data_IF_874662577725
#
_entry.id   IF_874662577725
#
_cell.length_a   1.000
_cell.length_b   1.000
_cell.length_c   1.000
_cell.angle_alpha   90.00
_cell.angle_beta   90.00
_cell.angle_gamma   90.00
#
_symmetry.space_group_name_H-M   'P 1'
#
loop_
_entity.id
_entity.type
_entity.pdbx_description
1 polymer ?
#
# COMPACT_ATOMS: atom_id res chain seq x y z
N UNK A 1 -6.73 13.91 20.41
CA UNK A 1 -6.31 12.62 19.33
C UNK A 1 -4.98 12.97 18.94
N UNK A 2 -3.97 12.10 18.62
CA UNK A 2 -2.93 12.52 17.15
C UNK A 2 -2.78 11.61 16.71
N UNK A 3 -2.87 12.02 15.25
CA UNK A 3 -2.78 10.95 14.38
C UNK A 3 -1.52 10.49 14.02
N UNK A 4 -0.23 11.16 14.40
CA UNK A 4 0.98 10.17 14.57
C UNK A 4 2.03 11.08 15.58
N UNK A 5 3.04 10.36 15.87
CA UNK A 5 3.92 10.94 16.81
C UNK A 5 5.24 10.87 16.10
N UNK A 6 5.24 10.47 14.66
CA UNK A 6 6.87 11.06 14.46
C UNK A 6 6.29 11.11 12.39
N UNK A 7 7.37 11.76 11.82
CA UNK A 7 7.11 12.10 10.20
C UNK A 7 6.88 10.70 9.92
N UNK A 8 7.28 9.55 10.10
CA UNK A 8 7.66 8.52 9.20
C UNK A 8 6.07 7.92 9.88
N UNK A 9 5.62 7.75 10.71
CA UNK A 9 4.12 7.69 11.35
C UNK A 9 2.97 8.75 10.33
N UNK A 10 3.22 9.82 10.64
CA UNK A 10 2.60 10.76 9.64
C UNK A 10 2.47 10.58 8.33
N UNK A 11 3.86 10.26 7.32
CA UNK A 11 3.44 9.34 6.35
C UNK A 11 2.81 8.23 6.05
N UNK A 12 2.88 7.13 6.63
CA UNK A 12 2.10 6.12 6.83
C UNK A 12 0.66 6.24 6.89
N UNK A 13 -0.18 7.03 7.80
CA UNK A 13 -0.90 7.19 8.12
C UNK A 13 -1.87 8.00 6.90
N UNK A 14 -1.05 8.82 6.43
CA UNK A 14 -1.51 9.47 5.08
C UNK A 14 -1.73 8.64 4.21
N UNK A 15 -1.05 7.48 4.36
CA UNK A 15 -0.79 6.79 2.83
C UNK A 15 -1.95 5.51 3.02
N UNK A 16 -2.84 5.63 3.76
CA UNK A 16 -3.19 4.57 4.72
C UNK A 16 -4.77 4.43 3.58
N UNK A 17 -5.73 5.74 3.90
CA UNK A 17 -6.66 6.11 3.13
C UNK A 17 -6.74 6.78 2.18
N UNK A 18 -6.60 6.45 0.62
CA UNK A 18 -6.42 7.08 -1.03
C UNK A 18 -7.54 8.21 -0.46
N UNK A 19 -6.86 9.37 -0.69
CA UNK A 19 -7.34 10.89 -0.99
C UNK A 19 -8.03 10.73 -2.19
N UNK A 20 -8.98 10.85 -2.39
CA UNK A 20 -10.01 10.78 -3.74
C UNK A 20 -10.33 12.46 -4.36
N UNK A 21 -10.47 12.84 -5.56
CA UNK A 21 -9.71 14.09 -6.19
C UNK A 21 -11.18 14.70 -5.28
N UNK A 22 -11.99 14.62 -5.27
CA UNK A 22 -13.81 14.94 -4.35
C UNK A 22 -13.00 15.52 -2.88
N UNK A 23 -12.32 14.99 -2.73
CA UNK A 23 -11.75 15.24 -0.84
C UNK A 23 -10.39 16.42 -1.18
N UNK A 24 -10.39 16.95 -2.55
CA UNK A 24 -8.93 17.66 -2.69
C UNK A 24 -9.88 19.25 -2.52
N UNK A 25 -8.87 20.32 -1.89
CA UNK A 25 -9.73 21.69 -2.31
C UNK A 25 -7.79 22.28 -3.23
N UNK A 26 -8.61 22.48 -4.57
CA UNK A 26 -7.31 23.09 -5.55
C UNK A 26 -7.49 24.48 -4.93
N UNK A 27 -6.14 24.51 -4.42
CA UNK A 27 -6.00 25.96 -4.16
C UNK A 27 -4.59 26.59 -5.47
N UNK A 28 -4.43 28.15 -5.40
CA UNK A 28 -3.63 28.79 -5.63
C UNK A 28 -2.04 28.33 -4.86
N UNK A 29 -1.10 28.28 -5.58
CA UNK A 29 -0.01 28.38 -4.72
C UNK A 29 0.64 29.12 -4.06
N UNK A 30 0.76 30.39 -4.09
CA UNK A 30 0.52 31.64 -3.53
C UNK A 30 -0.14 31.74 -2.34
N UNK A 31 -1.26 31.00 -2.76
CA UNK A 31 -2.19 31.14 -1.38
C UNK A 31 -2.39 30.13 0.02
N UNK A 32 -1.79 28.73 -1.00
CA UNK A 32 -1.10 27.51 -0.14
C UNK A 32 0.23 28.26 0.81
N UNK A 33 0.84 28.86 0.12
CA UNK A 33 2.51 29.44 0.65
C UNK A 33 1.72 30.02 2.42
N UNK A 34 0.84 31.05 1.91
CA UNK A 34 0.29 32.00 2.42
C UNK A 34 -0.36 31.57 3.87
N UNK A 35 -0.93 30.07 3.47
CA UNK A 35 -1.70 29.72 4.23
C UNK A 35 -0.98 28.71 5.68
N UNK A 36 0.09 28.46 4.89
CA UNK A 36 0.82 27.31 5.62
C UNK A 36 1.67 27.94 6.66
N UNK A 37 2.32 28.84 6.21
CA UNK A 37 3.09 29.73 6.97
C UNK A 37 2.18 30.20 8.20
N UNK A 38 0.75 30.42 7.72
CA UNK A 38 -0.24 30.68 8.94
C UNK A 38 -0.55 29.82 9.95
N UNK A 39 -0.44 28.71 9.46
CA UNK A 39 -0.55 27.47 10.26
C UNK A 39 0.74 27.15 10.89
N UNK A 40 1.64 27.30 10.20
CA UNK A 40 2.54 26.97 10.99
C UNK A 40 2.96 27.98 12.35
N UNK A 41 2.36 29.08 12.37
CA UNK A 41 2.67 29.94 13.79
C UNK A 41 1.49 28.91 14.59
N UNK A 42 0.27 29.03 14.49
CA UNK A 42 -0.97 29.01 15.12
C UNK A 42 -0.53 27.20 15.39
N UNK A 43 0.00 26.23 15.00
CA UNK A 43 0.07 24.72 15.13
C UNK A 43 2.29 23.95 15.15
N UNK A 44 2.44 24.81 15.63
CA UNK A 44 4.09 24.63 15.15
C UNK A 44 4.81 22.63 15.58
N UNK A 45 3.98 22.19 15.99
CA UNK A 45 4.48 20.98 16.44
C UNK A 45 3.47 19.95 15.76
N UNK A 46 2.52 20.58 14.60
CA UNK A 46 1.63 19.57 13.81
C UNK A 46 2.43 18.88 12.88
N UNK A 47 2.39 17.70 12.53
CA UNK A 47 2.94 16.98 11.27
C UNK A 47 2.13 17.38 9.91
N UNK A 48 2.95 18.19 9.14
CA UNK A 48 2.14 17.95 7.30
C UNK A 48 2.58 16.68 6.54
N UNK A 49 1.65 16.22 5.66
CA UNK A 49 2.15 15.62 4.96
C UNK A 49 2.38 15.99 3.76
N UNK A 50 3.03 16.11 2.97
CA UNK A 50 3.34 16.41 0.91
C UNK A 50 3.84 15.07 0.37
N UNK A 51 2.61 15.31 -0.41
CA UNK A 51 2.58 14.50 -1.42
C UNK A 51 2.93 15.75 -3.10
N UNK A 52 4.19 15.00 -3.08
CA UNK A 52 4.64 15.87 -4.59
C UNK A 52 4.10 15.45 -5.93
N UNK A 53 4.76 16.45 -6.41
CA UNK A 53 4.19 16.04 -7.94
C UNK A 53 4.42 14.43 -9.04
N UNK A 54 5.09 13.88 -8.27
CA UNK A 54 5.82 12.50 -8.63
C UNK A 54 4.96 11.69 -7.95
N UNK A 55 4.46 11.77 -6.82
CA UNK A 55 3.24 10.86 -6.05
C UNK A 55 4.45 10.83 -4.64
N UNK A 56 5.45 11.00 -4.32
CA UNK A 56 6.28 10.79 -3.31
C UNK A 56 5.64 10.97 -2.15
N UNK A 57 5.90 10.57 -0.67
CA UNK A 57 5.18 11.00 0.67
C UNK A 57 6.07 11.44 1.12
N UNK A 58 6.06 12.42 1.88
CA UNK A 58 7.09 13.15 3.43
C UNK A 58 6.39 13.90 4.02
N UNK A 59 7.13 14.15 5.33
CA UNK A 59 6.04 15.31 6.40
C UNK A 59 7.34 15.53 6.76
N UNK A 60 6.87 17.00 8.00
CA UNK A 60 7.64 17.75 8.37
C UNK A 60 6.56 18.49 9.53
N UNK A 61 7.26 18.48 10.61
CA UNK A 61 6.51 19.32 11.30
C UNK A 61 6.24 20.88 10.66
N UNK A 62 4.97 21.39 11.37
CA UNK A 62 4.69 23.11 9.91
C UNK A 62 5.73 23.99 10.28
N UNK A 63 6.22 23.86 12.08
CA UNK A 63 7.44 24.73 11.89
C UNK A 63 8.83 24.49 11.27
N UNK A 64 8.83 23.48 10.73
CA UNK A 64 10.26 23.12 10.07
C UNK A 64 9.52 23.47 8.40
N UNK A 65 8.94 23.79 7.84
CA UNK A 65 8.37 24.41 6.15
C UNK A 65 9.33 25.13 6.34
N UNK A 66 9.84 25.66 4.84
CA UNK A 66 10.84 26.60 4.52
C UNK A 66 10.46 27.80 4.48
N UNK A 67 11.30 28.55 5.27
CA UNK A 67 11.10 30.43 5.56
C UNK A 67 11.14 30.71 4.04
N UNK A 68 11.88 30.30 2.91
CA UNK A 68 11.80 31.29 1.76
C UNK A 68 11.04 30.83 0.88
N UNK A 69 10.55 32.16 0.30
CA UNK A 69 9.14 31.95 -0.43
C UNK A 69 9.28 31.04 -1.81
N UNK A 70 10.13 31.27 -2.16
CA UNK A 70 10.82 30.64 -3.37
C UNK A 70 10.89 28.90 -2.95
N UNK A 71 11.64 28.71 -2.10
CA UNK A 71 11.92 27.13 -1.63
C UNK A 71 10.45 26.78 -1.37
N UNK A 72 9.58 27.49 -0.53
CA UNK A 72 8.66 26.39 0.06
C UNK A 72 7.04 26.54 -0.91
N UNK A 73 7.43 28.22 -2.25
CA UNK A 73 6.66 27.42 -3.35
C UNK A 73 6.83 26.50 -4.43
N UNK A 74 8.28 26.26 -4.64
CA UNK A 74 8.62 25.06 -5.28
C UNK A 74 8.44 23.94 -4.91
N UNK A 75 8.61 23.48 -3.43
CA UNK A 75 7.77 22.69 -2.93
C UNK A 75 6.17 22.27 -3.06
N UNK A 76 5.68 22.99 -3.40
CA UNK A 76 4.20 22.82 -3.49
C UNK A 76 3.67 23.47 -4.54
N UNK A 77 4.70 22.83 -5.11
CA UNK A 77 3.97 23.34 -7.00
C UNK A 77 3.25 21.69 -7.48
N UNK A 78 2.48 22.09 -8.00
CA UNK A 78 1.82 20.50 -8.36
C UNK A 78 1.86 18.99 -7.18
N UNK A 79 1.96 19.64 -5.80
CA UNK A 79 1.84 18.90 -4.62
C UNK A 79 0.90 18.90 -4.04
N UNK A 80 0.26 17.99 -3.07
CA UNK A 80 -1.19 18.29 -2.24
C UNK A 80 -0.43 18.02 -0.58
N UNK A 81 -0.94 18.96 0.21
CA UNK A 81 -1.03 18.76 1.55
C UNK A 81 -1.51 18.38 2.62
N UNK A 82 -1.60 17.91 2.84
CA UNK A 82 -2.25 16.86 4.34
C UNK A 82 -2.09 17.76 5.42
N UNK A 83 -2.94 18.21 6.21
CA UNK A 83 -2.92 18.80 7.42
C UNK A 83 -4.30 18.36 8.29
N UNK A 84 -3.54 18.16 9.49
CA UNK A 84 -4.58 17.70 10.53
C UNK A 84 -5.65 18.38 10.82
N UNK A 85 -6.68 18.02 11.15
CA UNK A 85 -8.13 18.92 11.66
C UNK A 85 -7.48 19.51 12.87
N UNK A 86 -6.68 19.44 13.43
CA UNK A 86 -6.15 20.28 14.82
C UNK A 86 -5.90 21.49 14.33
N UNK A 87 -5.10 21.59 13.08
CA UNK A 87 -4.81 22.83 12.68
C UNK A 87 -5.71 24.30 12.40
N UNK A 88 -7.20 23.24 12.76
CA UNK A 88 -8.19 24.97 12.02
C UNK A 88 -8.98 23.66 11.11
N UNK A 89 -9.92 24.75 10.80
CA UNK A 89 -10.97 24.46 9.77
C UNK A 89 -11.25 24.93 8.27
N UNK A 90 -12.22 24.91 7.71
CA UNK A 90 -12.35 25.26 6.42
C UNK A 90 -13.35 26.52 6.86
N UNK A 91 -13.44 27.47 5.92
CA UNK A 91 -14.67 28.41 5.32
C UNK A 91 -16.18 27.72 4.15
N UNK A 92 -16.67 28.81 4.44
CA UNK A 92 -17.56 28.25 3.54
C UNK A 92 -17.44 28.28 2.19
N UNK A 93 -16.29 28.50 1.95
CA UNK A 93 -15.94 28.60 0.42
C UNK A 93 -14.98 27.21 0.00
N UNK A 94 -14.94 26.73 1.44
CA UNK A 94 -13.83 25.39 1.35
C UNK A 94 -12.93 25.76 1.67
N UNK A 95 -11.71 26.94 2.12
CA UNK A 95 -10.57 27.02 2.50
C UNK A 95 -10.26 26.97 3.53
N UNK A 96 -8.84 26.99 3.68
CA UNK A 96 -8.45 26.77 5.18
C UNK A 96 -8.72 27.98 6.12
N UNK A 97 -9.69 28.49 7.25
CA UNK A 97 -9.57 29.63 8.35
C UNK A 97 -8.39 29.34 9.04
N UNK A 98 -7.59 30.98 8.90
CA UNK A 98 -6.47 31.36 9.36
C UNK A 98 -6.13 31.94 11.06
N UNK A 99 -8.08 31.98 11.31
CA UNK A 99 -8.23 32.66 12.47
C UNK A 99 -9.10 31.00 13.51
N UNK A 100 -8.73 30.57 14.58
CA UNK A 100 -10.16 30.19 15.49
C UNK A 100 -10.92 31.44 15.39
N UNK A 101 -12.74 31.18 15.80
CA UNK A 101 -13.88 31.79 16.02
C UNK A 101 -15.11 31.02 16.94
N UNK A 102 -15.74 31.73 17.39
CA UNK A 102 -16.38 31.16 18.69
C UNK A 102 -17.57 30.24 17.56
N UNK A 103 -17.66 30.40 16.31
CA UNK A 103 -18.76 29.97 15.60
C UNK A 103 -18.23 28.40 14.77
N UNK A 104 -17.22 28.05 15.01
CA UNK A 104 -17.07 26.82 14.25
C UNK A 104 -17.68 25.68 14.85
N UNK A 105 -18.54 24.94 13.55
CA UNK A 105 -19.63 23.91 13.62
C UNK A 105 -18.39 22.66 13.42
N UNK A 106 -19.00 21.62 13.91
CA UNK A 106 -18.21 20.03 13.31
C UNK A 106 -18.74 19.52 11.94
N UNK A 107 -17.60 19.64 11.26
CA UNK A 107 -18.33 18.90 9.66
C UNK A 107 -18.46 17.35 10.43
N UNK A 108 -19.20 16.87 9.02
CA UNK A 108 -19.39 15.13 9.18
C UNK A 108 -17.61 14.56 8.39
N UNK A 109 -17.42 13.85 8.86
CA UNK A 109 -16.64 13.19 8.51
C UNK A 109 -16.81 12.11 7.18
N UNK A 110 -16.12 12.84 6.04
CA UNK A 110 -16.38 12.20 4.54
C UNK A 110 -15.75 11.27 4.15
N UNK A 111 -15.36 9.94 4.98
CA UNK A 111 -14.46 8.75 5.04
C UNK A 111 -15.96 8.21 4.60
N UNK A 112 -16.10 7.24 2.96
CA UNK A 112 -16.81 5.99 2.86
C UNK A 112 -17.33 4.89 4.37
N UNK A 113 -18.17 4.86 4.54
CA UNK A 113 -18.11 3.95 5.56
C UNK A 113 -18.63 2.22 5.54
N UNK A 114 -19.20 2.08 3.90
CA UNK A 114 -19.42 0.85 3.76
C UNK A 114 -17.97 0.12 3.25
N UNK A 115 -16.74 1.32 3.21
CA UNK A 115 -15.61 0.67 3.23
C UNK A 115 -14.49 1.40 3.80
N UNK A 116 -14.71 2.02 4.93
CA UNK A 116 -13.83 2.59 5.56
C UNK A 116 -14.65 2.24 7.37
N UNK A 117 -14.07 1.43 8.69
CA UNK A 117 -14.06 1.54 9.73
C UNK A 117 -13.14 2.55 10.36
N UNK A 118 -13.27 3.12 11.07
CA UNK A 118 -12.28 3.70 12.25
C UNK A 118 -12.43 3.54 13.56
N UNK A 119 -11.67 3.05 14.89
CA UNK A 119 -11.83 3.20 15.79
C UNK A 119 -10.77 3.86 16.78
N UNK A 120 -10.93 4.62 17.81
CA UNK A 120 -10.04 4.95 19.03
C UNK A 120 -9.71 4.09 19.69
N UNK A 121 -8.57 3.49 19.51
CA UNK A 121 -7.50 2.88 20.67
C UNK A 121 -6.77 3.42 21.84
N UNK A 122 -6.64 3.64 22.57
CA UNK A 122 -5.93 3.63 24.07
C UNK A 122 -5.46 2.67 24.97
N UNK A 123 -3.92 2.63 25.71
CA UNK A 123 -3.59 1.90 27.04
C UNK A 123 -4.28 2.45 28.11
N UNK A 124 -4.67 1.46 28.41
CA UNK A 124 -5.23 2.28 29.66
C UNK A 124 -4.20 1.75 31.27
N UNK A 125 -3.86 0.14 30.89
CA UNK A 125 -2.84 0.21 31.93
C UNK A 125 -1.63 -0.64 31.68
N UNK A 126 -1.13 -1.71 32.07
CA UNK A 126 0.23 -2.39 31.45
C UNK A 126 -0.31 -2.93 30.59
N UNK A 127 -1.57 -4.43 31.02
CA UNK A 127 -1.82 -4.90 29.78
C UNK A 127 -3.41 -4.84 29.56
N UNK A 128 -3.98 -3.49 30.02
CA UNK A 128 -5.05 -3.01 29.21
C UNK A 128 -5.43 -2.27 28.37
N UNK A 129 -6.33 -2.41 27.48
CA UNK A 129 -6.68 -1.39 26.25
C UNK A 129 -7.86 -1.38 26.35
N UNK A 130 -8.22 0.32 26.20
CA UNK A 130 -9.68 0.24 25.46
C UNK A 130 -9.99 0.80 24.09
N UNK A 131 -11.50 0.50 24.07
CA UNK A 131 -11.60 1.27 22.41
C UNK A 131 -12.73 1.40 22.08
N UNK A 132 -13.00 2.53 21.31
CA UNK A 132 -14.08 3.24 21.04
C UNK A 132 -14.36 4.00 19.85
N UNK A 133 -15.65 3.82 19.30
CA UNK A 133 -15.88 4.36 18.19
C UNK A 133 -16.29 6.10 17.57
N UNK A 134 -15.50 6.82 16.84
CA UNK A 134 -15.45 8.25 16.53
C UNK A 134 -16.92 7.97 15.82
N UNK A 135 -17.56 9.30 16.85
CA UNK A 135 -18.57 9.90 16.33
C UNK A 135 -18.36 10.75 14.91
N UNK A 136 -18.94 10.44 13.96
CA UNK A 136 -18.95 11.42 13.15
C UNK A 136 -18.88 13.07 12.81
N UNK A 137 -20.15 13.54 13.26
CA UNK A 137 -20.37 14.43 13.54
C UNK A 137 -19.80 15.06 14.15
N UNK A 138 -19.68 14.54 15.44
CA UNK A 138 -19.21 15.45 17.05
C UNK A 138 -17.91 15.13 16.98
N UNK A 139 -16.96 14.16 16.24
CA UNK A 139 -15.71 13.70 17.01
C UNK A 139 -15.52 13.25 18.29
N UNK A 140 -16.99 13.16 19.06
CA UNK A 140 -16.73 12.20 20.42
C UNK A 140 -16.28 10.81 20.07
N UNK A 141 -15.63 9.86 21.15
CA UNK A 141 -15.87 9.04 20.71
C UNK A 141 -16.26 8.29 22.27
N UNK A 142 -17.39 7.17 21.84
CA UNK A 142 -18.16 6.43 22.46
C UNK A 142 -17.36 5.04 22.77
N UNK A 143 -16.89 4.72 24.26
CA UNK A 143 -16.35 3.88 24.68
C UNK A 143 -16.82 2.72 24.52
N UNK A 144 -16.91 1.49 23.79
CA UNK A 144 -17.04 0.11 23.35
C UNK A 144 -16.49 -1.26 24.55
N UNK A 145 -15.02 -0.56 25.31
CA UNK A 145 -14.55 -1.28 26.37
C UNK A 145 -13.43 -1.43 26.58
N UNK A 146 -13.19 -2.35 27.43
CA UNK A 146 -11.39 -2.53 27.55
C UNK A 146 -11.41 -3.92 27.03
N UNK A 147 -9.70 -4.25 27.34
CA UNK A 147 -9.30 -5.87 27.28
C UNK A 147 -8.12 -5.93 27.41
N UNK A 148 -7.77 -6.99 27.37
CA UNK A 148 -6.21 -7.37 28.01
C UNK A 148 -5.38 -7.17 27.04
N UNK A 149 -5.22 -7.33 26.04
CA UNK A 149 -4.39 -6.68 25.08
C UNK A 149 -4.60 -6.03 23.89
N UNK A 150 -3.51 -5.18 23.16
CA UNK A 150 -3.86 -4.53 21.69
C UNK A 150 -4.57 -5.63 20.68
N UNK A 151 -3.78 -6.62 20.65
CA UNK A 151 -4.70 -7.84 19.86
C UNK A 151 -5.70 -8.13 20.15
N UNK A 152 -6.47 -8.51 21.23
CA UNK A 152 -7.90 -8.75 21.79
C UNK A 152 -9.10 -7.29 20.81
N UNK A 153 -8.27 -6.37 21.76
CA UNK A 153 -8.76 -5.04 20.94
C UNK A 153 -9.52 -4.84 19.01
N UNK A 154 -7.70 -5.38 18.94
CA UNK A 154 -8.17 -5.58 17.54
C UNK A 154 -8.66 -6.22 16.63
N UNK A 155 -8.91 -7.44 17.14
CA UNK A 155 -9.71 -8.84 16.73
C UNK A 155 -11.18 -8.13 17.15
N UNK A 156 -11.64 -7.88 18.55
CA UNK A 156 -13.06 -7.25 18.76
C UNK A 156 -13.04 -6.07 17.36
N UNK A 157 -12.35 -5.12 16.84
CA UNK A 157 -12.72 -4.38 16.11
C UNK A 157 -12.78 -4.92 14.66
N UNK A 158 -11.92 -5.82 14.13
CA UNK A 158 -12.41 -6.71 12.83
C UNK A 158 -13.45 -7.18 13.30
N UNK A 159 -13.93 -8.23 13.74
CA UNK A 159 -15.67 -8.69 14.03
C UNK A 159 -16.31 -7.78 14.21
N UNK A 160 -16.33 -6.36 14.73
CA UNK A 160 -17.60 -5.81 14.49
C UNK A 160 -17.99 -4.88 13.13
N UNK A 161 -16.53 -4.47 12.56
CA UNK A 161 -16.51 -3.94 11.12
C UNK A 161 -16.56 -4.55 10.42
N UNK A 162 -16.41 -5.76 10.34
CA UNK A 162 -16.31 -7.04 9.26
C UNK A 162 -15.01 -6.81 8.25
N UNK A 163 -14.02 -5.62 8.83
CA UNK A 163 -13.09 -5.34 8.10
C UNK A 163 -11.59 -5.95 8.39
N UNK A 164 -10.35 -5.45 7.87
CA UNK A 164 -8.89 -5.80 8.21
C UNK A 164 -8.22 -4.31 8.96
N UNK A 165 -7.59 -4.51 10.23
CA UNK A 165 -6.78 -3.87 10.55
C UNK A 165 -6.08 -3.18 9.76
N UNK A 166 -5.74 -2.10 9.07
CA UNK A 166 -4.69 -1.71 8.00
C UNK A 166 -3.02 -1.41 8.76
N UNK A 167 -2.97 -0.36 9.74
CA UNK A 167 -2.16 0.16 10.63
C UNK A 167 -1.93 -0.52 12.05
N UNK A 168 -2.42 -2.23 11.78
CA UNK A 168 -1.63 -2.72 13.14
C UNK A 168 -0.15 -2.11 13.12
N UNK A 169 0.70 -2.11 12.61
CA UNK A 169 1.82 -2.42 12.86
C UNK A 169 2.64 -0.84 13.45
N UNK A 170 1.51 -0.16 13.30
CA UNK A 170 1.79 1.21 13.51
C UNK A 170 1.36 1.85 14.73
N UNK A 171 0.11 1.26 14.97
CA UNK A 171 -0.36 1.15 16.53
C UNK A 171 0.18 -0.11 17.47
N UNK A 172 1.32 -0.90 17.30
CA UNK A 172 1.93 -1.25 17.78
C UNK A 172 3.23 -0.96 18.28
N UNK A 173 3.76 -0.28 17.18
CA UNK A 173 4.92 0.70 17.10
C UNK A 173 4.78 1.62 18.02
N UNK A 174 3.84 2.47 18.40
CA UNK A 174 3.07 3.83 18.95
C UNK A 174 3.17 3.49 20.74
N UNK A 175 2.36 2.05 20.98
CA UNK A 175 2.49 1.95 22.25
C UNK A 175 3.51 1.14 23.22
N UNK A 176 4.49 0.43 22.38
CA UNK A 176 5.67 -0.06 22.43
C UNK A 176 7.01 1.38 22.98
N UNK A 177 6.76 2.34 22.12
CA UNK A 177 7.38 3.86 22.23
C UNK A 177 7.03 4.38 23.87
N UNK A 178 5.92 3.70 24.66
CA UNK A 178 5.52 4.46 25.79
C UNK A 178 6.72 3.42 26.64
N UNK A 179 7.73 4.40 27.45
CA UNK A 179 8.27 4.02 28.51
C UNK A 179 7.60 2.79 29.98
N UNK A 180 8.41 1.74 30.11
CA UNK A 180 7.63 0.93 31.23
C UNK A 180 7.66 2.11 32.79
N UNK A 181 8.57 2.98 32.67
CA UNK A 181 8.87 3.60 34.10
C UNK A 181 7.79 5.00 34.04
N UNK A 182 6.86 4.93 32.85
CA UNK A 182 5.80 6.54 32.43
C UNK A 182 4.76 6.24 34.16
N UNK A 183 4.46 6.98 34.42
CA UNK A 183 3.85 7.52 35.88
C UNK A 183 2.32 7.29 35.45
N UNK A 184 1.37 6.68 36.43
CA UNK A 184 -0.11 6.19 36.26
C UNK A 184 -0.86 7.38 35.46
N UNK A 185 -0.33 8.72 35.46
CA UNK A 185 -1.21 9.40 35.11
C UNK A 185 -0.38 9.47 33.30
N UNK A 186 0.63 9.25 33.16
CA UNK A 186 1.12 9.18 31.83
C UNK A 186 0.74 8.31 30.86
N UNK A 187 0.27 7.22 31.41
CA UNK A 187 -0.54 5.82 31.38
C UNK A 187 -1.94 6.11 30.98
N UNK A 188 -2.61 6.55 31.85
CA UNK A 188 -3.71 6.51 32.29
C UNK A 188 -4.10 7.56 30.81
N UNK A 189 -3.50 8.53 31.05
CA UNK A 189 -3.51 9.77 29.79
C UNK A 189 -3.08 9.00 28.14
N UNK A 190 -2.84 7.77 27.97
CA UNK A 190 -2.36 7.14 26.62
C UNK A 190 -3.43 7.58 25.49
N UNK A 191 -2.66 8.54 24.75
CA UNK A 191 -3.46 9.10 23.64
C UNK A 191 -4.63 8.42 22.46
N UNK A 192 -5.73 8.47 22.58
CA UNK A 192 -5.96 7.95 21.88
C UNK A 192 -5.51 7.53 20.10
N UNK A 193 -5.56 6.69 19.58
CA UNK A 193 -4.54 6.38 18.44
C UNK A 193 -5.84 5.47 17.53
N UNK A 194 -5.69 6.17 16.12
CA UNK A 194 -6.70 5.79 15.28
C UNK A 194 -6.17 4.67 14.66
N UNK A 195 -7.36 3.66 14.62
CA UNK A 195 -7.39 1.93 13.87
C UNK A 195 -8.15 2.28 12.70
N UNK A 196 -7.41 1.92 11.71
CA UNK A 196 -8.48 1.74 10.34
C UNK A 196 -8.68 0.29 10.07
N UNK A 197 -9.60 0.01 9.62
CA UNK A 197 -10.27 -0.81 8.72
C UNK A 197 -10.83 -0.66 7.89
N UNK A 198 -10.28 -1.41 6.87
CA UNK A 198 -10.90 -1.69 5.10
C UNK A 198 -11.96 -2.70 5.56
N UNK A 199 -13.11 -3.18 4.77
CA UNK A 199 -14.43 -3.46 4.53
C UNK A 199 -13.95 -4.45 3.63
N UNK A 200 -14.17 -5.85 4.28
CA UNK A 200 -13.65 -6.92 3.30
C UNK A 200 -13.87 -7.01 1.55
N UNK A 201 -15.14 -7.08 1.49
CA UNK A 201 -15.96 -6.34 0.36
C UNK A 201 -15.13 -5.78 -0.41
N UNK A 202 -14.85 -4.21 -0.29
CA UNK A 202 -14.23 -3.53 -0.48
C UNK A 202 -12.96 -3.04 -0.90
N UNK A 203 -12.04 -3.77 0.24
CA UNK A 203 -10.69 -4.33 0.28
C UNK A 203 -9.79 -4.57 -1.71
N UNK A 204 -10.92 -5.35 -2.27
CA UNK A 204 -10.50 -5.14 -3.32
C UNK A 204 -10.61 -4.51 -4.19
N UNK A 205 -10.90 -3.00 -4.16
CA UNK A 205 -10.73 -1.86 -5.17
C UNK A 205 -9.88 -0.69 -4.44
N UNK A 206 -9.50 -0.76 -3.00
CA UNK A 206 -8.60 0.39 -2.24
C UNK A 206 -7.36 0.10 -2.03
N UNK A 207 -6.71 -1.59 -2.45
CA UNK A 207 -5.47 -1.82 -2.47
C UNK A 207 -4.54 -0.81 -3.49
N UNK A 208 -4.59 0.59 -2.77
CA UNK A 208 -3.30 1.68 -2.88
C UNK A 208 -2.04 0.37 -3.60
N UNK A 209 -1.47 0.56 -4.76
CA UNK A 209 0.05 -0.10 -5.18
C UNK A 209 1.37 -0.17 -4.31
N UNK A 210 0.95 -0.11 -3.41
CA UNK A 210 2.29 -0.71 -2.16
C UNK A 210 1.95 -2.41 -2.36
N UNK A 211 2.88 -2.92 -3.27
CA UNK A 211 3.25 -3.99 -4.35
C UNK A 211 2.53 -5.68 -3.60
N UNK A 212 2.19 -5.73 -1.82
CA UNK A 212 2.68 -6.46 -1.31
C UNK A 212 1.34 -6.75 0.02
N UNK A 213 0.25 -5.35 -0.33
CA UNK A 213 -0.42 -5.89 0.13
C UNK A 213 -1.94 -7.02 -0.38
N UNK A 214 -1.30 -7.72 -1.30
CA UNK A 214 -2.39 -8.52 -2.34
C UNK A 214 -2.39 -9.79 -1.40
N UNK A 215 -1.44 -9.50 -0.96
CA UNK A 215 -0.96 -11.01 -0.05
C UNK A 215 -1.55 -11.57 0.88
N UNK A 216 -2.64 -10.74 1.23
CA UNK A 216 -3.77 -10.84 2.75
C UNK A 216 -4.87 -11.60 2.11
N UNK A 217 -4.58 -12.73 2.64
CA UNK A 217 -5.94 -14.17 1.92
C UNK A 217 -6.50 -14.12 3.77
N UNK A 218 -7.93 -13.95 3.91
CA UNK A 218 -8.32 -14.94 4.78
C UNK A 218 -9.92 -15.62 3.87
N UNK A 219 -10.29 -16.61 3.87
CA UNK A 219 -11.33 -17.20 4.41
C UNK A 219 -11.23 -18.96 4.39
N UNK A 220 -10.36 -19.28 4.30
CA UNK A 220 -9.38 -20.86 4.46
C UNK A 220 -8.21 -20.59 4.66
N UNK A 221 -7.72 -20.94 5.86
CA UNK A 221 -6.94 -20.72 6.85
C UNK A 221 -5.80 -21.57 6.52
N UNK A 222 -5.53 -21.20 5.02
CA UNK A 222 -4.78 -22.09 4.11
C UNK A 222 -3.98 -20.71 3.19
N UNK A 223 -2.66 -20.59 2.84
CA UNK A 223 -2.43 -19.46 2.52
C UNK A 223 -2.37 -19.92 0.72
N UNK A 224 -2.16 -19.67 -0.40
CA UNK A 224 -2.27 -20.13 -1.76
C UNK A 224 -0.99 -20.06 -2.26
N UNK A 225 -0.28 -20.85 -2.45
CA UNK A 225 1.00 -21.67 -2.83
C UNK A 225 1.35 -20.29 -4.32
N UNK A 226 2.64 -20.52 -4.69
CA UNK A 226 3.10 -19.42 -6.02
C UNK A 226 2.47 -20.98 -7.23
N UNK A 227 2.64 -21.98 -7.28
CA UNK A 227 2.15 -22.74 -8.14
C UNK A 227 0.88 -23.00 -8.03
N UNK A 228 0.13 -22.24 -7.39
CA UNK A 228 -1.76 -22.67 -7.47
C UNK A 228 -2.25 -20.99 -7.56
N UNK A 229 -1.41 -19.81 -7.42
CA UNK A 229 -1.32 -18.67 -7.94
C UNK A 229 -1.10 -18.67 -9.70
N UNK A 230 -0.11 -18.80 -9.71
CA UNK A 230 0.49 -18.96 -11.43
C UNK A 230 -0.80 -19.64 -11.46
N UNK A 231 -1.30 -20.77 -11.81
CA UNK A 231 -2.29 -21.78 -12.42
C UNK A 231 -3.59 -20.30 -12.58
N UNK A 232 -4.12 -20.10 -11.57
CA UNK A 232 -4.88 -18.93 -11.68
C UNK A 232 -5.13 -18.02 -12.32
N UNK A 233 -4.41 -16.74 -12.15
CA UNK A 233 -3.52 -16.15 -12.73
C UNK A 233 -3.48 -16.78 -14.23
N UNK A 234 -2.95 -17.89 -15.04
CA UNK A 234 -2.39 -18.38 -16.25
C UNK A 234 -4.34 -18.75 -16.74
N UNK A 235 -5.54 -19.08 -16.10
CA UNK A 235 -6.57 -19.46 -16.26
C UNK A 235 -7.01 -18.08 -16.57
N UNK A 236 -7.33 -17.05 -15.97
CA UNK A 236 -7.91 -15.58 -16.09
C UNK A 236 -7.24 -14.71 -17.54
N UNK A 237 -6.12 -15.16 -17.19
CA UNK A 237 -5.18 -14.32 -18.60
C UNK A 237 -5.65 -15.04 -19.52
N UNK A 238 -5.50 -16.29 -19.71
CA UNK A 238 -6.31 -16.96 -20.99
C UNK A 238 -8.14 -16.83 -21.55
N UNK A 239 -8.81 -16.57 -20.39
CA UNK A 239 -10.22 -16.50 -20.33
C UNK A 239 -10.27 -14.86 -20.95
N UNK A 240 -9.40 -14.04 -20.16
CA UNK A 240 -9.98 -12.26 -21.02
C UNK A 240 -9.51 -12.41 -22.05
N UNK A 241 -8.08 -12.69 -22.32
CA UNK A 241 -7.30 -12.66 -23.88
C UNK A 241 -8.49 -13.07 -25.10
N UNK A 242 -9.23 -14.55 -24.56
CA UNK A 242 -10.14 -14.97 -25.62
C UNK A 242 -11.29 -14.28 -25.63
N UNK A 243 -12.15 -13.46 -24.62
CA UNK A 243 -12.98 -12.57 -24.70
C UNK A 243 -12.99 -11.49 -25.35
N UNK A 244 -12.07 -11.00 -24.85
CA UNK A 244 -11.52 -9.89 -25.74
C UNK A 244 -10.99 -9.80 -27.21
N UNK A 245 -11.01 -10.88 -27.58
CA UNK A 245 -10.97 -11.93 -29.51
C UNK A 245 -9.47 -11.67 -29.80
N UNK A 246 -8.45 -11.78 -28.78
CA UNK A 246 -6.84 -12.18 -29.35
C UNK A 246 -6.74 -13.62 -30.12
N UNK A 247 -5.38 -13.03 -30.77
CA UNK A 247 -4.94 -14.32 -31.50
C UNK A 247 -5.00 -15.20 -31.01
N UNK A 248 -4.70 -16.90 -31.17
CA UNK A 248 -4.16 -17.93 -29.91
C UNK A 248 -2.89 -17.57 -29.40
N UNK A 249 -2.11 -17.44 -30.28
CA UNK A 249 -0.56 -17.02 -29.63
C UNK A 249 -0.48 -16.32 -28.86
N UNK A 250 -1.34 -15.42 -29.00
CA UNK A 250 -1.02 -14.02 -27.55
C UNK A 250 -1.99 -14.55 -26.57
N UNK A 251 -3.03 -15.46 -26.55
CA UNK A 251 -3.86 -15.68 -25.64
C UNK A 251 -2.90 -17.04 -24.81
N UNK A 252 -2.08 -17.51 -25.40
CA UNK A 252 -1.10 -18.66 -25.43
C UNK A 252 -0.01 -17.79 -24.43
N UNK A 253 0.76 -16.66 -25.08
CA UNK A 253 1.05 -15.82 -24.07
C UNK A 253 1.35 -15.20 -22.83
N UNK A 254 0.02 -14.55 -23.21
CA UNK A 254 -0.55 -14.07 -21.66
C UNK A 254 -0.69 -15.44 -20.87
N UNK A 255 -1.09 -16.72 -21.11
CA UNK A 255 -1.13 -17.38 -20.07
C UNK A 255 -0.49 -17.90 -19.45
N UNK A 256 1.29 -18.48 -20.32
CA UNK A 256 2.10 -18.62 -20.07
C UNK A 256 3.25 -17.39 -18.96
N UNK A 257 2.34 -15.96 -19.05
CA UNK A 257 3.19 -15.06 -18.70
C UNK A 257 2.94 -15.20 -17.36
N UNK A 258 1.03 -15.26 -17.38
CA UNK A 258 0.46 -15.29 -16.04
C UNK A 258 0.92 -16.40 -15.47
N UNK A 259 1.22 -17.56 -15.38
CA UNK A 259 1.58 -19.18 -14.98
C UNK A 259 3.20 -18.63 -14.02
N UNK A 260 4.05 -17.68 -14.92
CA UNK A 260 5.40 -17.67 -14.28
C UNK A 260 5.72 -16.13 -13.69
N UNK A 261 4.14 -15.24 -13.55
CA UNK A 261 4.79 -13.62 -13.43
C UNK A 261 5.47 -13.77 -11.89
N UNK A 262 4.78 -14.71 -10.71
CA UNK A 262 5.17 -14.78 -9.38
C UNK A 262 6.35 -15.87 -8.74
N UNK A 263 7.05 -16.80 -10.03
CA UNK A 263 7.80 -17.41 -9.16
C UNK A 263 8.92 -16.66 -8.61
N UNK A 264 9.46 -15.55 -9.14
CA UNK A 264 9.99 -14.50 -8.05
C UNK A 264 10.02 -14.48 -6.53
N UNK A 265 8.46 -14.93 -6.07
CA UNK A 265 8.02 -14.93 -4.91
C UNK A 265 8.83 -15.93 -4.18
N UNK A 266 9.34 -16.80 -5.05
CA UNK A 266 10.20 -18.21 -3.86
C UNK A 266 11.39 -17.87 -3.75
N UNK A 267 11.65 -16.81 -3.21
CA UNK A 267 12.67 -16.57 -2.54
C UNK A 267 12.60 -16.62 -1.13
N UNK A 268 13.60 -16.57 -0.18
CA UNK A 268 13.95 -16.68 1.24
C UNK A 268 13.38 -15.38 1.88
N UNK A 269 13.81 -14.63 1.48
CA UNK A 269 13.96 -12.84 1.87
C UNK A 269 12.37 -12.27 1.37
N UNK A 270 12.06 -12.92 0.38
CA UNK A 270 10.77 -12.56 -0.11
C UNK A 270 9.49 -13.42 0.82
N UNK A 271 9.81 -14.47 1.08
CA UNK A 271 8.74 -16.16 2.45
C UNK A 271 8.89 -15.14 3.68
N UNK A 272 10.49 -14.82 3.55
CA UNK A 272 10.49 -14.20 5.20
C UNK A 272 9.49 -12.90 5.43
N UNK A 273 9.57 -11.96 4.36
CA UNK A 273 8.65 -10.51 4.42
C UNK A 273 7.49 -10.92 4.68
N UNK A 274 6.46 -12.25 4.32
CA UNK A 274 5.09 -12.59 4.06
C UNK A 274 5.17 -13.66 5.34
N UNK A 275 6.06 -13.82 6.03
CA UNK A 275 5.86 -14.81 7.34
C UNK A 275 5.75 -16.38 6.90
N UNK A 276 6.25 -16.50 5.91
CA UNK A 276 6.68 -18.05 5.74
C UNK A 276 8.01 -18.26 5.60
N UNK A 277 8.81 -18.23 6.45
CA UNK A 277 10.90 -18.32 6.36
C UNK A 277 10.72 -19.82 6.53
N UNK A 278 11.05 -20.52 5.50
CA UNK A 278 11.63 -21.71 5.57
C UNK A 278 11.59 -22.67 6.77
N UNK A 279 11.19 -23.61 7.28
CA UNK A 279 11.38 -23.95 8.16
C UNK A 279 11.96 -25.48 8.33
N UNK A 280 12.87 -25.61 7.29
CA UNK A 280 13.12 -26.93 7.11
C UNK A 280 12.40 -28.36 6.85
N UNK A 281 10.54 -28.19 6.38
CA UNK A 281 10.12 -28.98 6.28
C UNK A 281 9.69 -30.10 5.18
N UNK A 282 9.40 -30.98 5.00
CA UNK A 282 9.15 -30.88 3.74
C UNK A 282 7.86 -30.86 2.70
N UNK A 283 6.89 -30.32 4.46
CA UNK A 283 5.35 -30.05 3.45
C UNK A 283 5.34 -28.35 3.41
N UNK A 284 6.63 -27.70 3.27
CA UNK A 284 6.72 -26.02 3.15
C UNK A 284 6.69 -26.24 1.56
N UNK A 285 6.15 -24.90 1.56
CA UNK A 285 5.49 -24.46 0.21
C UNK A 285 5.60 -23.07 -0.08
N UNK A 286 6.32 -22.38 -0.96
CA UNK A 286 6.20 -21.34 -1.58
C UNK A 286 5.06 -20.84 -1.52
N UNK A 287 4.70 -19.65 -0.66
CA UNK A 287 3.13 -18.56 -0.89
C UNK A 287 3.15 -17.61 -1.65
N UNK A 288 2.48 -17.48 -2.65
CA UNK A 288 2.29 -16.42 -3.38
C UNK A 288 1.20 -15.39 -2.78
N UNK A 289 0.48 -15.95 -1.66
CA UNK A 289 -0.86 -14.79 -0.80
C UNK A 289 -0.48 -15.97 0.45
N UNK A 290 -0.06 -15.49 1.90
CA UNK A 290 0.18 -15.76 3.10
C UNK A 290 -1.03 -15.38 4.31
N UNK A 291 -1.30 -15.93 4.60
CA UNK A 291 -2.34 -15.33 6.02
C UNK A 291 -1.82 -14.42 6.97
N UNK A 292 -0.55 -13.93 7.00
CA UNK A 292 0.18 -12.84 8.08
C UNK A 292 -0.55 -11.61 7.56
N UNK A 293 -0.58 -10.75 7.96
CA UNK A 293 -1.40 -9.25 7.69
C UNK A 293 -0.07 -8.57 7.36
N UNK A 294 1.28 -8.92 7.10
CA UNK A 294 2.13 -7.43 7.01
C UNK A 294 3.13 -8.39 6.07
N UNK A 295 3.63 -7.81 5.19
CA UNK A 295 4.88 -7.74 4.84
C UNK A 295 6.00 -6.98 5.20
N UNK A 296 7.30 -7.45 5.83
CA UNK A 296 8.33 -6.63 6.26
C UNK A 296 9.28 -6.38 5.22
N UNK A 297 9.47 -5.14 4.67
CA UNK A 297 10.46 -4.86 4.38
C UNK A 297 11.77 -4.64 4.40
N UNK A 298 11.86 -5.01 5.78
CA UNK A 298 13.31 -5.32 6.50
C UNK A 298 13.92 -6.26 5.74
N UNK A 299 13.23 -7.53 5.75
CA UNK A 299 13.70 -8.64 4.73
C UNK A 299 14.15 -8.55 3.02
N UNK A 300 12.81 -8.01 2.30
CA UNK A 300 12.82 -7.62 0.93
C UNK A 300 13.38 -6.34 0.97
N UNK A 301 14.14 -5.85 1.57
CA UNK A 301 15.22 -4.93 1.03
C UNK A 301 15.14 -4.10 -0.39
N UNK A 302 13.81 -3.82 -0.97
CA UNK A 302 14.05 -3.36 -2.10
C UNK A 302 14.05 -4.53 -3.09
N UNK A 303 13.71 -5.84 -3.28
CA UNK A 303 14.07 -6.78 -4.10
C UNK A 303 12.20 -6.95 -4.89
N UNK A 304 12.47 -7.38 -5.95
CA UNK A 304 11.73 -7.17 -6.64
C UNK A 304 11.27 -8.68 -7.69
N UNK A 305 10.07 -9.21 -6.79
CA UNK A 305 9.53 -10.63 -7.53
C UNK A 305 9.82 -11.03 -8.84
N UNK A 306 8.87 -9.82 -9.73
CA UNK A 306 8.75 -9.53 -10.90
C UNK A 306 10.58 -9.77 -11.31
N UNK A 307 11.44 -9.06 -11.30
CA UNK A 307 13.26 -9.24 -11.44
C UNK A 307 13.58 -10.59 -11.36
N UNK A 308 13.46 -11.58 -10.26
CA UNK A 308 13.34 -12.86 -9.85
C UNK A 308 12.44 -14.10 -10.98
N UNK A 309 11.31 -13.73 -11.01
CA UNK A 309 10.17 -13.81 -12.58
C UNK A 309 10.75 -14.15 -13.64
N UNK A 310 11.36 -12.94 -13.92
CA UNK A 310 12.18 -12.84 -15.61
C UNK A 310 13.94 -13.82 -15.57
N UNK A 311 14.13 -13.77 -14.34
CA UNK A 311 15.36 -14.27 -14.05
C UNK A 311 15.19 -16.25 -14.12
N UNK A 312 13.78 -16.55 -13.88
CA UNK A 312 13.55 -18.12 -13.81
C UNK A 312 13.06 -18.06 -15.24
N UNK A 313 11.91 -17.65 -15.67
CA UNK A 313 11.61 -17.74 -16.92
C UNK A 313 12.62 -17.40 -18.18
N UNK A 314 13.68 -16.37 -18.07
CA UNK A 314 14.89 -16.34 -19.22
C UNK A 314 15.68 -17.64 -19.36
N UNK A 315 15.21 -18.31 -18.39
CA UNK A 315 16.81 -19.51 -18.38
C UNK A 315 15.52 -20.69 -18.49
N UNK A 316 14.26 -20.84 -18.77
CA UNK A 316 13.40 -21.79 -19.04
C UNK A 316 13.26 -22.32 -20.62
N UNK A 317 13.95 -23.20 -20.24
CA UNK A 317 14.06 -24.20 -21.60
C UNK A 317 12.98 -24.12 -22.94
N UNK A 318 11.53 -24.00 -21.87
CA UNK A 318 10.41 -24.02 -22.90
C UNK A 318 10.41 -23.11 -23.49
N UNK A 319 10.79 -21.83 -22.59
CA UNK A 319 10.49 -20.21 -23.59
C UNK A 319 11.56 -19.49 -24.58
N UNK A 320 12.91 -20.92 -24.67
CA UNK A 320 13.91 -20.37 -25.50
C UNK A 320 13.80 -20.16 -26.79
N UNK A 321 12.74 -20.95 -27.16
CA UNK A 321 12.21 -21.18 -28.91
C UNK A 321 10.69 -20.62 -29.15
N UNK A 322 10.26 -20.25 -28.18
CA UNK A 322 8.89 -19.69 -28.30
C UNK A 322 8.82 -18.47 -28.98
N UNK A 323 8.03 -18.10 -29.78
CA UNK A 323 8.09 -17.55 -31.20
C UNK A 323 7.55 -15.67 -30.34
N UNK A 324 6.87 -15.71 -29.18
CA UNK A 324 6.85 -14.81 -28.57
C UNK A 324 7.55 -14.45 -26.90
N UNK A 325 8.48 -15.22 -27.14
CA UNK A 325 9.67 -15.66 -25.96
C UNK A 325 9.58 -13.90 -25.17
N UNK A 326 10.04 -13.05 -26.24
CA UNK A 326 10.09 -11.34 -25.55
C UNK A 326 8.73 -11.06 -25.20
N UNK A 327 7.89 -10.98 -25.99
CA UNK A 327 6.44 -10.43 -25.26
C UNK A 327 6.45 -11.51 -23.80
N UNK A 328 6.54 -12.49 -23.67
CA UNK A 328 5.91 -13.39 -22.04
C UNK A 328 7.38 -12.94 -21.27
N UNK A 329 8.60 -12.40 -21.73
CA UNK A 329 9.52 -12.01 -20.33
C UNK A 329 9.03 -10.55 -19.97
N UNK A 330 8.58 -9.88 -21.12
CA UNK A 330 8.17 -8.29 -20.80
C UNK A 330 7.40 -8.43 -19.81
N UNK A 331 5.94 -9.01 -20.63
CA UNK A 331 4.73 -9.34 -19.37
C UNK A 331 4.95 -10.00 -18.19
N UNK A 332 6.24 -10.69 -17.76
CA UNK A 332 6.46 -11.51 -16.74
C UNK A 332 7.01 -10.13 -15.73
N UNK A 333 8.04 -9.31 -16.64
CA UNK A 333 8.93 -8.42 -15.77
C UNK A 333 7.91 -7.41 -15.70
N UNK A 334 7.21 -6.74 -16.25
CA UNK A 334 6.73 -5.43 -16.59
C UNK A 334 4.84 -5.23 -15.93
N UNK A 335 4.48 -6.50 -14.89
CA UNK A 335 3.25 -6.77 -14.03
C UNK A 335 3.08 -5.59 -13.36
N UNK A 336 4.04 -5.02 -12.51
CA UNK A 336 4.13 -4.06 -11.29
C UNK A 336 4.82 -3.11 -12.00
N UNK A 337 4.69 -2.49 -13.33
CA UNK A 337 4.81 -1.43 -13.84
C UNK A 337 6.77 -1.04 -13.53
N UNK A 338 7.43 -1.76 -13.32
CA UNK A 338 8.78 -1.93 -13.46
C UNK A 338 9.07 -2.38 -14.63
N UNK A 339 10.78 -2.66 -15.57
CA UNK A 339 10.82 -2.49 -16.88
C UNK A 339 10.17 -2.00 -17.91
N UNK A 340 9.75 -0.68 -17.33
CA UNK A 340 9.25 0.16 -18.60
C UNK A 340 9.94 1.59 -18.20
N UNK A 341 11.63 1.33 -18.57
CA UNK A 341 11.65 0.45 -19.06
C UNK A 341 12.88 -0.51 -18.17
N UNK A 342 13.26 0.17 -16.96
CA UNK A 342 14.28 -0.40 -16.43
C UNK A 342 13.85 -0.84 -14.84
N UNK A 343 15.12 -1.49 -14.06
CA UNK A 343 14.94 -2.19 -13.02
C UNK A 343 16.13 -0.96 -11.99
N UNK A 344 15.79 -0.69 -10.98
CA UNK A 344 17.14 0.17 -10.43
C UNK A 344 17.77 -1.24 -9.67
N UNK A 345 19.08 -1.38 -9.44
CA UNK A 345 19.76 -2.44 -9.03
C UNK A 345 19.40 -3.22 -7.53
N UNK A 346 18.76 -1.76 -6.49
CA UNK A 346 17.93 -2.75 -5.41
C UNK A 346 16.96 -3.44 -5.62
N UNK A 347 16.59 -4.10 -6.88
CA UNK A 347 15.53 -4.34 -7.04
C UNK A 347 15.94 -5.92 -7.63
N UNK A 348 16.88 -6.04 -7.49
CA UNK A 348 17.74 -7.66 -8.22
C UNK A 348 17.48 -8.33 -7.67
N UNK A 349 17.72 -9.79 -7.92
CA UNK A 349 17.45 -11.08 -7.00
C UNK A 349 19.01 -11.08 -6.53
N UNK A 350 18.88 -10.96 -5.15
CA UNK A 350 20.33 -11.37 -4.45
C UNK A 350 21.34 -12.63 -4.40
N UNK A 351 20.32 -13.67 -5.08
CA UNK A 351 21.07 -14.74 -5.59
C UNK A 351 21.94 -14.99 -6.66
N UNK A 352 21.59 -13.64 -7.80
CA UNK A 352 22.07 -14.01 -9.12
C UNK A 352 23.30 -12.85 -8.80
N UNK A 353 24.85 -13.54 -9.30
CA UNK A 353 26.12 -12.43 -9.69
C UNK A 353 25.39 -11.08 -10.19
N UNK A 354 26.25 -10.20 -9.53
CA UNK A 354 25.83 -9.06 -10.00
C UNK A 354 26.01 -8.43 -12.02
N UNK A 355 26.85 -9.00 -12.37
CA UNK A 355 26.81 -8.73 -13.82
C UNK A 355 25.56 -9.99 -14.66
N UNK A 356 25.43 -10.86 -14.32
CA UNK A 356 23.97 -11.49 -14.44
C UNK A 356 22.95 -10.70 -14.14
N UNK A 357 22.58 -10.03 -13.02
CA UNK A 357 21.59 -9.28 -13.15
C UNK A 357 21.69 -7.90 -13.66
N UNK A 358 22.99 -7.62 -13.81
CA UNK A 358 22.69 -6.24 -14.94
C UNK A 358 22.34 -6.44 -16.52
N UNK A 359 23.19 -7.30 -17.45
CA UNK A 359 22.85 -8.33 -17.86
C UNK A 359 21.16 -8.62 -18.62
N UNK A 360 21.05 -9.14 -17.47
CA UNK A 360 19.39 -9.16 -17.62
C UNK A 360 18.30 -7.74 -17.23
N UNK A 361 19.06 -6.82 -16.92
CA UNK A 361 18.12 -5.58 -16.60
C UNK A 361 18.44 -4.76 -18.03
N UNK A 362 19.30 -5.13 -18.55
CA UNK A 362 20.12 -4.28 -19.70
C UNK A 362 19.03 -5.13 -21.46
N UNK A 363 19.26 -6.36 -20.92
CA UNK A 363 18.17 -7.36 -21.87
C UNK A 363 16.26 -6.82 -21.54
N UNK A 364 16.54 -6.35 -20.07
CA UNK A 364 15.07 -6.23 -19.97
C UNK A 364 14.36 -4.63 -20.36
N UNK A 365 15.72 -3.45 -20.88
CA UNK A 365 15.27 -2.33 -21.43
C UNK A 365 15.68 -2.46 -22.89
N UNK A 366 16.23 -3.39 -23.37
CA UNK A 366 16.00 -3.49 -25.13
C UNK A 366 14.94 -4.41 -25.03
N UNK A 367 14.41 -4.98 -24.26
CA UNK A 367 12.95 -5.64 -25.05
C UNK A 367 11.66 -4.83 -24.95
N UNK A 368 11.79 -4.14 -23.82
CA UNK A 368 10.90 -2.94 -23.93
C UNK A 368 10.98 -2.42 -25.18
N UNK A 369 12.13 -1.81 -25.32
CA UNK A 369 12.25 -0.90 -27.08
C UNK A 369 11.91 -1.48 -27.93
N UNK A 370 12.02 -3.00 -28.01
CA UNK A 370 11.65 -3.86 -29.34
C UNK A 370 10.14 -3.84 -29.46
N UNK A 371 9.91 -4.11 -28.12
CA UNK A 371 8.26 -4.80 -28.22
C UNK A 371 7.06 -3.33 -28.64
N UNK A 372 7.86 -2.16 -27.62
CA UNK A 372 7.59 -0.76 -27.91
C UNK A 372 7.21 -0.41 -29.86
N UNK A 373 8.67 -1.03 -30.38
CA UNK A 373 8.58 -0.98 -31.75
C UNK A 373 7.62 -2.13 -32.62
N UNK A 374 7.28 -3.40 -32.08
CA UNK A 374 6.52 -3.57 -32.95
C UNK A 374 4.98 -4.21 -32.35
N UNK A 375 4.50 -3.44 -31.37
CA UNK A 375 2.92 -3.33 -30.97
C UNK A 375 2.60 -2.33 -30.72
N UNK A 376 3.47 -0.94 -30.74
CA UNK A 376 3.10 0.55 -30.29
C UNK A 376 2.78 0.65 -29.06
N UNK A 377 2.27 1.83 -28.25
CA UNK A 377 2.18 2.49 -27.22
C UNK A 377 0.98 1.88 -26.41
N UNK A 378 0.27 1.65 -27.12
CA UNK A 378 -1.59 1.33 -26.82
C UNK A 378 -1.55 -0.11 -26.70
N UNK A 379 -1.09 -0.52 -27.68
CA UNK A 379 -1.61 -2.36 -27.56
C UNK A 379 -0.39 -3.06 -27.28
N UNK A 380 0.76 -2.97 -26.77
CA UNK A 380 1.72 -3.07 -25.73
C UNK A 380 1.24 -3.07 -24.08
N UNK A 381 0.76 -1.55 -24.08
CA UNK A 381 0.10 -1.31 -22.58
C UNK A 381 -1.13 -2.10 -22.44
N UNK A 382 -2.12 -2.37 -23.40
CA UNK A 382 -2.87 -2.93 -23.38
C UNK A 382 -2.94 -4.89 -23.21
N UNK A 383 -1.67 -5.16 -23.52
CA UNK A 383 -1.54 -6.81 -23.19
C UNK A 383 -0.61 -6.71 -21.51
N UNK A 384 0.06 -6.06 -21.54
CA UNK A 384 0.19 -5.48 -19.86
C UNK A 384 -0.58 -5.21 -19.21
N UNK A 385 -1.93 -4.52 -19.40
CA UNK A 385 -3.05 -4.28 -18.45
C UNK A 385 -3.80 -5.50 -18.59
N UNK A 386 -3.90 -6.39 -19.58
CA UNK A 386 -4.65 -7.75 -19.32
C UNK A 386 -4.00 -8.84 -18.50
N UNK A 387 -2.98 -8.64 -18.62
CA UNK A 387 -1.86 -9.41 -17.47
C UNK A 387 -2.25 -8.88 -16.26
N UNK A 388 -2.06 -7.65 -16.01
CA UNK A 388 -2.67 -7.45 -14.32
C UNK A 388 -3.72 -7.33 -13.94
N UNK A 389 -4.98 -7.59 -14.94
CA UNK A 389 -6.28 -7.44 -14.73
C UNK A 389 -6.62 -9.22 -14.66
N UNK A 390 -5.85 -9.94 -14.83
CA UNK A 390 -5.59 -11.46 -14.77
C UNK A 390 -5.60 -11.62 -13.15
N UNK A 391 -4.19 -11.22 -12.36
CA UNK A 391 -3.63 -11.32 -11.29
C UNK A 391 -4.53 -10.62 -10.46
N UNK A 392 -4.67 -9.65 -10.58
CA UNK A 392 -6.07 -9.30 -9.98
C UNK A 392 -7.58 -9.81 -9.53
N UNK A 393 -7.66 -10.53 -10.35
CA UNK A 393 -9.04 -11.03 -10.48
C UNK A 393 -8.83 -12.81 -9.55
N UNK A 394 -7.55 -12.95 -9.99
CA UNK A 394 -6.69 -14.26 -9.24
C UNK A 394 -7.03 -14.26 -8.20
N UNK A 395 -6.19 -12.88 -7.49
CA UNK A 395 -6.26 -12.71 -5.92
C UNK A 395 -7.44 -11.66 -5.71
N UNK A 396 -8.29 -11.57 -6.12
CA UNK A 396 -9.72 -11.63 -5.55
C UNK A 396 -10.84 -12.76 -5.38
N UNK A 397 -10.69 -13.65 -6.49
CA UNK A 397 -11.51 -14.74 -5.92
C UNK A 397 -10.86 -16.16 -5.16
N UNK A 398 -9.38 -15.63 -4.92
CA UNK A 398 -8.76 -16.42 -3.61
C UNK A 398 -9.42 -15.82 -2.21
N UNK A 399 -9.69 -14.59 -2.58
CA UNK A 399 -9.85 -13.50 -1.44
C UNK A 399 -10.99 -14.08 -0.68
N UNK A 400 -11.59 -14.17 -1.82
CA UNK A 400 -13.72 -14.58 -1.47
C UNK A 400 -14.07 -16.03 -1.60
N UNK A 401 -13.28 -16.89 -1.09
CA UNK A 401 -12.93 -18.49 -1.17
C UNK A 401 -13.54 -19.09 -2.48
N UNK A 402 -13.29 -18.64 -3.45
CA UNK A 402 -13.91 -18.76 -4.79
C UNK A 402 -12.83 -19.78 -5.57
N UNK A 403 -11.73 -19.97 -5.39
CA UNK A 403 -10.25 -20.66 -5.65
C UNK A 403 -9.54 -21.60 -4.67
#
# INVERSE_FOLDING_TARGET
>A
MNYANTCEQAVAMAQIIPIASQEKAALATLRAVATLRSLATLSPEKFAVLIDGSGEYSAMKLKDLPTNHKQLFTLLVYGTVIIPNQCGGLDDDGNPRLKRTKQEQPVSDVVNESEWKRYAVRRVGEETYGCGELNRSSGAIEELGTFSSLSAVLAFCAKSSRGICVNAKELRRSFAAIPSDATSEERAGARWQLAYFLNRESSAYYLREDNDLTSLGFEDNRGRTVAEHGSDVERYATEIAQKIGLASDLVNALGMAGKKHDEGKNRDWWQAAIGNAYDGSPRWKPLAKSTHNSFDHAFNQGYRHEFGSLAEASADASLKHHPYRDLILHLIAAHHGYARPHFPSRAFDRNLPSTIAQELMEEAMQRFASLQRQYGWWQLAYLEATLKAADALASRDFSRGKL
#
